data_IF_368906211717
#
_entry.id   IF_368906211717
#
_cell.length_a   1.000
_cell.length_b   1.000
_cell.length_c   1.000
_cell.angle_alpha   90.00
_cell.angle_beta   90.00
_cell.angle_gamma   90.00
#
_symmetry.space_group_name_H-M   'P 1'
#
loop_
_entity.id
_entity.type
_entity.pdbx_description
1 polymer ?
#
# COMPACT_ATOMS: atom_id res chain seq x y z
N UNK A 1 -10.62 20.36 11.50
CA UNK A 1 -11.67 19.48 11.21
C UNK A 1 -12.51 19.08 11.69
N UNK A 2 -14.11 19.51 11.00
CA UNK A 2 -15.84 19.51 11.49
C UNK A 2 -16.27 17.99 11.27
N UNK A 3 -17.01 18.09 11.88
CA UNK A 3 -17.96 16.67 11.83
C UNK A 3 -17.97 15.85 10.28
N UNK A 4 -18.73 17.22 9.26
CA UNK A 4 -18.86 17.34 8.08
C UNK A 4 -17.59 16.99 7.01
N UNK A 5 -16.60 17.70 7.32
CA UNK A 5 -15.17 17.32 6.85
C UNK A 5 -15.19 16.03 7.22
N UNK A 6 -14.95 15.11 8.64
CA UNK A 6 -14.78 14.11 9.07
C UNK A 6 -15.71 12.91 7.95
N UNK A 7 -16.83 13.00 7.88
CA UNK A 7 -17.76 12.29 7.29
C UNK A 7 -17.71 12.73 5.70
N UNK A 8 -16.70 13.21 5.20
CA UNK A 8 -16.50 13.20 3.73
C UNK A 8 -15.39 12.10 3.92
N UNK A 9 -14.72 12.04 4.51
CA UNK A 9 -13.63 11.19 4.72
C UNK A 9 -13.57 9.90 4.56
N UNK A 10 -15.37 9.59 5.09
CA UNK A 10 -15.44 8.11 5.01
C UNK A 10 -16.58 7.21 3.73
N UNK A 11 -16.83 8.58 3.14
CA UNK A 11 -17.71 8.28 2.07
C UNK A 11 -17.45 6.51 1.63
N UNK A 12 -16.67 5.77 1.60
CA UNK A 12 -16.34 4.46 0.65
C UNK A 12 -17.18 3.44 1.85
N UNK A 13 -17.52 4.19 2.83
CA UNK A 13 -17.98 3.45 3.81
C UNK A 13 -19.48 3.35 4.04
N UNK A 14 -20.05 2.45 4.12
CA UNK A 14 -21.57 2.63 4.37
C UNK A 14 -21.37 2.63 6.31
N UNK A 15 -21.40 3.45 7.13
CA UNK A 15 -21.63 3.89 7.78
C UNK A 15 -22.60 4.20 8.15
N UNK A 16 -23.68 3.65 9.21
CA UNK A 16 -24.84 4.53 10.30
C UNK A 16 -24.36 5.87 11.06
N UNK A 17 -25.02 7.17 11.10
CA UNK A 17 -24.49 8.11 11.20
C UNK A 17 -23.92 8.77 12.70
N UNK A 18 -24.51 7.08 13.66
CA UNK A 18 -24.15 7.19 15.20
C UNK A 18 -22.84 6.52 14.81
N UNK A 19 -22.29 5.69 14.26
CA UNK A 19 -20.87 5.07 14.13
C UNK A 19 -20.30 6.22 13.30
N UNK A 20 -20.48 6.96 12.69
CA UNK A 20 -19.47 8.13 12.02
C UNK A 20 -19.21 9.40 13.37
N UNK A 21 -20.02 9.23 14.47
CA UNK A 21 -20.16 10.20 15.40
C UNK A 21 -19.18 9.65 16.25
N UNK A 22 -19.65 8.41 16.79
CA UNK A 22 -18.47 7.39 17.83
C UNK A 22 -16.96 7.75 17.28
N UNK A 23 -16.50 7.66 15.77
CA UNK A 23 -15.75 7.58 14.95
C UNK A 23 -14.89 9.18 15.33
N UNK A 24 -15.83 10.07 15.19
CA UNK A 24 -15.39 11.26 15.19
C UNK A 24 -14.62 11.70 16.46
N UNK A 25 -15.64 11.39 17.80
CA UNK A 25 -15.37 11.54 18.87
C UNK A 25 -14.06 10.67 19.09
N UNK A 26 -14.23 9.61 19.06
CA UNK A 26 -12.39 8.98 19.46
C UNK A 26 -11.53 9.50 18.50
N UNK A 27 -11.73 10.29 17.10
CA UNK A 27 -10.39 11.50 16.57
C UNK A 27 -10.62 12.10 17.27
N UNK A 28 -11.50 13.33 18.29
CA UNK A 28 -11.30 14.32 18.91
C UNK A 28 -10.45 14.08 20.00
N UNK A 29 -10.99 12.93 21.11
CA UNK A 29 -9.95 12.60 22.09
C UNK A 29 -8.85 11.94 21.54
N UNK A 30 -8.72 11.34 20.49
CA UNK A 30 -6.78 10.64 20.55
C UNK A 30 -6.12 11.88 20.27
N UNK A 31 -6.70 13.07 19.60
CA UNK A 31 -6.02 14.37 18.93
C UNK A 31 -5.52 15.24 20.03
N UNK A 32 -6.47 15.36 21.02
CA UNK A 32 -6.49 15.99 22.19
C UNK A 32 -4.94 14.76 23.16
N UNK A 33 -5.69 14.01 23.14
CA UNK A 33 -4.62 13.33 23.81
C UNK A 33 -3.00 13.33 23.51
N UNK A 34 -3.03 13.12 21.74
CA UNK A 34 -1.52 13.01 21.34
C UNK A 34 -1.02 14.40 21.21
N UNK A 35 -1.77 15.49 21.07
CA UNK A 35 -1.09 17.07 21.32
C UNK A 35 -0.20 17.02 22.69
N UNK A 36 -0.82 16.61 24.27
CA UNK A 36 -0.80 16.88 25.43
C UNK A 36 0.64 15.50 25.33
N UNK A 37 0.56 14.49 25.11
CA UNK A 37 1.67 13.87 25.13
C UNK A 37 2.79 14.07 24.38
N UNK A 38 2.73 15.10 22.73
CA UNK A 38 3.55 15.67 22.45
C UNK A 38 4.14 17.01 23.21
N UNK A 39 2.99 17.89 24.32
CA UNK A 39 3.47 19.00 24.80
C UNK A 39 4.83 18.27 25.73
N UNK A 40 4.68 17.56 26.31
CA UNK A 40 5.56 16.81 27.31
C UNK A 40 7.30 16.02 26.51
N UNK A 41 6.82 16.17 25.32
CA UNK A 41 8.23 15.19 24.80
C UNK A 41 9.38 16.57 24.06
N UNK A 42 10.61 15.97 25.05
CA UNK A 42 11.51 17.07 24.96
C UNK A 42 12.79 16.91 24.30
N UNK A 43 12.35 16.10 23.49
CA UNK A 43 13.16 15.71 22.49
C UNK A 43 13.68 16.59 21.16
N UNK A 44 14.74 17.18 21.38
CA UNK A 44 14.93 18.05 20.73
C UNK A 44 15.89 17.42 19.43
N UNK A 45 15.92 16.91 18.43
CA UNK A 45 17.15 16.28 17.62
C UNK A 45 16.85 17.84 16.66
N UNK A 46 18.21 18.22 16.31
CA UNK A 46 18.65 19.13 15.38
C UNK A 46 18.44 18.18 13.73
N UNK A 47 17.07 17.99 13.66
CA UNK A 47 16.73 17.74 12.25
C UNK A 47 15.96 18.69 11.54
N UNK A 48 15.93 18.75 9.90
CA UNK A 48 15.12 19.39 9.68
C UNK A 48 13.30 18.66 9.72
N UNK A 49 12.73 19.75 9.81
CA UNK A 49 11.21 18.99 10.05
C UNK A 49 10.50 19.19 8.61
N UNK A 50 9.50 18.09 8.12
CA UNK A 50 8.41 18.12 7.50
C UNK A 50 7.23 18.54 8.31
N UNK A 51 6.50 19.32 8.17
CA UNK A 51 5.10 19.70 8.63
C UNK A 51 4.08 19.53 7.60
N UNK A 52 2.92 18.19 8.42
CA UNK A 52 1.93 17.64 8.03
C UNK A 52 1.03 18.44 8.04
N UNK A 53 0.26 20.09 6.65
CA UNK A 53 -0.29 20.89 6.77
C UNK A 53 -1.67 20.03 6.38
N UNK A 54 -1.30 19.24 5.14
CA UNK A 54 -3.03 18.70 5.11
C UNK A 54 -3.26 17.37 5.25
N UNK A 55 -4.20 17.24 5.00
CA UNK A 55 -4.81 15.72 4.99
C UNK A 55 -3.91 14.67 3.75
N UNK A 56 -3.69 13.30 4.81
CA UNK A 56 -3.30 12.73 3.88
C UNK A 56 -3.89 11.18 4.26
N UNK A 57 -3.43 10.01 3.56
CA UNK A 57 -4.38 9.27 3.58
C UNK A 57 -3.18 8.39 4.58
N UNK A 58 -3.66 7.67 5.72
CA UNK A 58 -2.60 7.06 6.70
C UNK A 58 -1.88 6.11 6.13
N UNK A 59 -1.65 5.53 4.90
CA UNK A 59 -0.94 4.66 4.48
C UNK A 59 0.39 5.20 4.02
N UNK A 60 -0.33 6.06 3.32
CA UNK A 60 0.54 7.62 2.80
C UNK A 60 1.84 8.04 3.61
N UNK A 61 1.41 8.27 4.87
CA UNK A 61 1.80 9.24 5.76
C UNK A 61 2.81 8.10 6.53
N UNK A 62 2.25 6.72 6.90
CA UNK A 62 2.68 6.00 7.12
C UNK A 62 4.35 5.31 6.15
N UNK A 63 4.50 5.50 5.03
CA UNK A 63 5.69 5.18 3.96
C UNK A 63 6.58 6.28 4.22
N UNK A 64 5.92 7.51 4.68
CA UNK A 64 6.95 8.67 4.12
C UNK A 64 7.39 8.81 5.94
N UNK A 65 6.94 8.50 6.72
CA UNK A 65 7.30 8.72 7.80
C UNK A 65 8.47 7.62 8.00
N UNK A 66 8.04 6.25 7.65
CA UNK A 66 9.64 5.16 7.63
C UNK A 66 10.53 5.81 6.86
N UNK A 67 10.10 5.86 5.83
CA UNK A 67 11.51 6.81 4.90
C UNK A 67 11.83 7.53 5.08
N UNK A 68 11.54 8.34 6.15
CA UNK A 68 12.11 9.79 6.12
C UNK A 68 12.73 10.29 8.21
N UNK A 69 12.07 8.95 8.86
CA UNK A 69 12.32 9.41 10.38
C UNK A 69 13.78 9.57 10.56
N UNK A 70 14.98 8.97 9.87
CA UNK A 70 16.05 8.77 10.28
C UNK A 70 16.83 10.54 9.86
N UNK A 71 16.21 10.92 9.01
CA UNK A 71 17.15 12.38 8.60
C UNK A 71 15.95 13.63 8.63
N UNK A 72 14.49 13.15 9.21
CA UNK A 72 13.65 14.32 9.57
C UNK A 72 12.69 14.07 11.00
N UNK A 73 12.43 14.90 11.41
CA UNK A 73 11.39 15.57 12.55
C UNK A 73 10.30 15.59 11.76
N UNK A 74 8.96 15.04 12.28
CA UNK A 74 7.57 15.41 11.46
C UNK A 74 6.72 16.57 12.67
N UNK A 75 6.44 17.03 12.05
CA UNK A 75 5.07 18.10 13.24
C UNK A 75 3.72 17.93 12.49
N UNK A 76 2.53 18.34 12.49
CA UNK A 76 1.69 18.16 12.23
C UNK A 76 0.30 18.94 13.15
N UNK A 77 -0.41 19.78 12.29
CA UNK A 77 -0.93 20.51 13.08
C UNK A 77 -2.23 19.78 13.77
N UNK A 78 -2.81 20.89 15.12
CA UNK A 78 -4.20 20.22 16.09
C UNK A 78 -4.99 20.19 14.90
N UNK A 79 -5.86 18.99 14.94
CA UNK A 79 -6.88 18.58 14.49
C UNK A 79 -6.53 18.37 13.04
N UNK A 80 -5.24 17.46 12.51
CA UNK A 80 -5.06 17.29 11.25
C UNK A 80 -4.97 15.63 11.80
N UNK A 81 -5.80 15.13 10.56
CA UNK A 81 -6.10 13.29 10.29
C UNK A 81 -4.78 13.20 10.41
N UNK A 82 -3.45 13.50 9.91
CA UNK A 82 -2.61 12.30 10.56
C UNK A 82 -2.06 11.91 11.43
N UNK A 83 -2.42 12.34 12.76
CA UNK A 83 -2.90 11.78 14.20
C UNK A 83 -3.59 10.36 13.90
N UNK A 84 -4.42 9.90 13.09
CA UNK A 84 -4.72 8.63 13.01
C UNK A 84 -4.06 7.55 12.34
N UNK A 85 -2.36 8.06 12.27
CA UNK A 85 -1.77 7.16 11.63
C UNK A 85 -0.78 6.52 12.44
N UNK A 86 -1.04 6.86 13.71
CA UNK A 86 -0.02 6.77 15.44
C UNK A 86 -0.71 5.72 15.73
N UNK A 87 -1.64 5.26 15.53
CA UNK A 87 -2.25 3.56 15.65
C UNK A 87 -1.86 2.60 15.03
N UNK A 88 -0.81 3.00 13.83
CA UNK A 88 -0.28 2.04 12.63
C UNK A 88 1.23 2.29 13.37
N UNK A 89 1.88 3.33 13.23
CA UNK A 89 3.13 3.06 13.95
C UNK A 89 3.70 2.99 15.41
N UNK A 90 2.43 3.62 16.54
CA UNK A 90 3.28 3.26 17.53
C UNK A 90 3.52 4.46 17.94
N UNK A 91 2.87 4.66 19.68
CA UNK A 91 3.25 5.96 20.32
C UNK A 91 4.81 5.88 20.42
N UNK A 92 5.50 5.30 20.67
CA UNK A 92 7.17 4.83 21.13
C UNK A 92 7.64 5.71 19.84
N UNK A 93 7.36 5.11 19.05
CA UNK A 93 7.94 5.35 17.44
C UNK A 93 7.89 7.32 17.30
N UNK A 94 6.10 7.40 17.02
CA UNK A 94 5.63 8.82 17.03
C UNK A 94 6.34 9.61 18.10
N UNK A 95 6.89 9.55 19.59
CA UNK A 95 7.28 10.22 20.11
C UNK A 95 9.02 10.58 19.86
N UNK A 96 9.58 9.57 19.62
CA UNK A 96 10.79 9.60 19.16
C UNK A 96 11.03 10.52 18.03
N UNK A 97 10.26 10.91 16.91
CA UNK A 97 10.26 11.55 15.71
C UNK A 97 9.48 12.56 15.23
N UNK A 98 8.19 13.28 16.27
CA UNK A 98 7.59 13.89 16.10
C UNK A 98 7.48 15.34 17.08
N UNK A 99 7.49 16.54 16.89
CA UNK A 99 7.56 17.40 17.16
C UNK A 99 6.34 17.89 17.36
N UNK A 100 5.87 19.01 18.36
CA UNK A 100 4.79 19.60 18.35
C UNK A 100 5.21 21.05 18.02
N UNK A 101 3.94 21.46 16.98
CA UNK A 101 4.44 22.82 16.24
C UNK A 101 4.45 23.71 17.12
N UNK A 102 4.33 24.34 18.49
CA UNK A 102 4.53 25.47 19.53
C UNK A 102 6.44 24.55 19.91
N UNK A 103 6.81 23.74 19.78
CA UNK A 103 8.28 23.29 19.74
C UNK A 103 9.41 23.66 18.95
N UNK A 104 8.87 24.01 17.57
CA UNK A 104 9.72 24.10 16.73
C UNK A 104 11.01 24.94 16.75
N UNK A 105 11.79 24.66 16.81
CA UNK A 105 13.14 25.76 16.62
C UNK A 105 13.13 26.34 14.90
N UNK A 106 13.04 27.65 15.23
CA UNK A 106 12.36 28.51 14.14
C UNK A 106 14.03 28.82 13.17
N UNK A 107 15.33 28.21 13.78
CA UNK A 107 16.51 28.13 13.19
C UNK A 107 16.33 26.59 12.19
N UNK A 108 15.55 25.72 12.84
CA UNK A 108 16.03 24.15 11.51
C UNK A 108 14.99 24.18 11.04
N UNK A 109 15.56 24.04 9.49
CA UNK A 109 14.90 24.41 7.76
C UNK A 109 13.72 23.43 8.08
N UNK A 110 12.44 23.84 8.05
CA UNK A 110 11.69 23.16 7.55
C UNK A 110 10.47 23.17 6.49
N UNK A 111 9.81 22.30 5.88
CA UNK A 111 9.20 22.44 4.72
C UNK A 111 7.86 22.04 5.28
N UNK A 112 6.87 22.41 4.34
CA UNK A 112 5.69 22.34 4.48
C UNK A 112 5.06 21.09 3.15
N UNK A 113 4.53 20.02 3.91
CA UNK A 113 4.21 19.40 2.83
C UNK A 113 2.57 19.40 2.39
N UNK A 114 2.08 19.58 1.21
CA UNK A 114 1.22 20.21 0.54
C UNK A 114 0.51 19.16 -0.56
N UNK A 115 -0.61 19.39 -0.76
CA UNK A 115 -1.13 17.93 -1.58
C UNK A 115 -1.63 19.55 -2.86
N UNK A 116 -1.05 19.27 -3.95
CA UNK A 116 -1.51 19.72 -5.27
C UNK A 116 -1.62 21.31 -5.21
N UNK A 117 -0.78 21.62 -4.33
CA UNK A 117 -0.50 23.10 -3.79
C UNK A 117 0.99 23.70 -3.89
N UNK A 118 1.17 24.60 -4.99
CA UNK A 118 2.76 24.98 -4.85
C UNK A 118 2.68 26.66 -4.23
N UNK A 119 3.50 26.35 -2.95
CA UNK A 119 3.89 27.64 -2.51
C UNK A 119 5.26 27.76 -1.72
N UNK A 120 6.08 28.68 -2.20
CA UNK A 120 7.09 28.92 -1.72
C UNK A 120 7.94 27.91 -0.76
N UNK A 121 8.64 27.62 -0.21
CA UNK A 121 9.41 26.50 1.11
C UNK A 121 8.68 25.32 1.12
N UNK A 122 7.44 24.87 0.37
CA UNK A 122 6.84 23.71 0.04
C UNK A 122 7.58 22.48 -0.81
N UNK A 123 7.01 21.43 0.07
CA UNK A 123 6.82 19.81 -0.68
C UNK A 123 5.77 20.22 -1.15
N UNK A 124 5.20 19.85 -2.73
CA UNK A 124 3.88 20.10 -3.15
C UNK A 124 3.81 18.40 -3.15
N UNK A 125 3.18 17.38 -2.91
CA UNK A 125 2.49 16.03 -3.50
C UNK A 125 1.47 16.41 -4.34
N UNK A 126 2.25 15.90 -5.56
CA UNK A 126 1.02 16.11 -6.92
C UNK A 126 0.60 14.79 -7.38
N UNK A 127 -0.92 14.30 -6.93
CA UNK A 127 -1.45 13.31 -7.10
C UNK A 127 -1.96 13.27 -8.54
N UNK A 128 -1.70 13.89 -9.57
CA UNK A 128 -2.14 13.06 -10.93
C UNK A 128 -0.89 11.88 -11.48
N UNK A 129 -0.84 11.04 -10.43
CA UNK A 129 0.16 10.12 -11.06
C UNK A 129 -0.17 9.24 -11.92
N UNK A 130 -1.82 9.02 -12.34
CA UNK A 130 -2.17 7.93 -13.64
C UNK A 130 -1.73 9.27 -14.80
N UNK A 131 -2.25 10.52 -14.39
CA UNK A 131 -1.92 11.09 -16.17
C UNK A 131 -0.19 11.51 -16.19
N UNK A 132 0.37 11.56 -15.00
CA UNK A 132 1.98 11.48 -15.32
C UNK A 132 2.29 9.86 -16.46
N UNK A 133 1.57 9.05 -15.24
CA UNK A 133 2.07 7.13 -16.13
C UNK A 133 1.83 7.44 -17.44
N UNK A 134 0.69 7.88 -17.66
CA UNK A 134 0.10 7.77 -19.34
C UNK A 134 0.84 8.82 -20.15
N UNK A 135 1.53 9.77 -20.03
CA UNK A 135 2.36 10.83 -20.75
C UNK A 135 3.43 10.94 -19.77
N UNK A 136 4.42 10.57 -19.91
CA UNK A 136 5.86 10.60 -18.88
C UNK A 136 6.62 11.78 -19.38
N UNK A 137 6.15 12.61 -20.67
CA UNK A 137 6.93 13.61 -21.57
C UNK A 137 7.09 14.60 -20.46
N UNK A 138 6.40 14.79 -19.32
CA UNK A 138 6.49 16.32 -18.60
C UNK A 138 6.92 16.18 -17.19
N UNK A 139 8.44 16.16 -17.00
CA UNK A 139 9.48 16.20 -16.01
C UNK A 139 9.51 15.58 -15.09
N UNK A 140 10.71 15.58 -14.75
CA UNK A 140 12.09 14.23 -13.90
C UNK A 140 10.84 14.67 -12.14
N UNK A 141 9.75 13.88 -11.86
CA UNK A 141 9.47 14.01 -10.47
C UNK A 141 10.10 12.70 -9.96
N UNK A 142 10.15 13.04 -8.05
CA UNK A 142 10.54 12.31 -7.61
C UNK A 142 9.37 11.05 -7.04
N UNK A 143 9.02 10.01 -7.52
CA UNK A 143 7.96 9.22 -7.34
C UNK A 143 8.27 8.50 -6.05
N UNK A 144 7.25 8.85 -5.67
CA UNK A 144 6.94 8.24 -4.15
C UNK A 144 6.25 7.08 -4.63
N UNK A 145 7.19 5.43 -4.32
CA UNK A 145 6.36 4.45 -4.50
C UNK A 145 5.07 4.07 -3.99
N UNK A 146 4.40 3.03 -4.48
CA UNK A 146 2.97 2.67 -3.78
C UNK A 146 2.81 1.97 -2.78
N UNK A 147 2.50 2.46 -1.80
CA UNK A 147 2.96 1.65 -0.04
C UNK A 147 2.33 0.54 -0.08
N UNK A 148 2.61 -0.05 0.72
CA UNK A 148 2.77 -1.17 1.85
C UNK A 148 1.45 -1.18 2.92
N UNK A 149 0.58 -2.08 3.36
CA UNK A 149 -0.03 -1.91 4.42
C UNK A 149 0.84 -1.15 5.80
N UNK A 150 0.73 -0.52 6.50
CA UNK A 150 1.58 0.04 7.67
C UNK A 150 2.05 -0.57 8.57
N UNK A 151 1.36 -1.76 9.01
CA UNK A 151 1.93 -2.66 9.86
C UNK A 151 2.92 -2.98 9.53
N UNK A 152 3.51 -3.04 8.13
CA UNK A 152 4.98 -3.94 7.40
C UNK A 152 5.98 -3.06 8.22
N UNK A 153 5.84 -1.27 8.35
CA UNK A 153 6.88 -0.83 8.51
C UNK A 153 7.29 -0.80 9.93
N UNK A 154 6.35 -1.07 10.97
CA UNK A 154 6.20 -1.29 11.94
C UNK A 154 7.46 -2.23 12.76
N UNK A 155 6.94 -3.79 12.35
CA UNK A 155 8.13 -4.65 12.52
C UNK A 155 9.20 -4.38 12.30
N UNK A 156 10.11 -4.55 13.14
CA UNK A 156 11.25 -4.93 12.63
C UNK A 156 12.02 -6.19 12.16
N UNK A 157 11.15 -6.32 10.96
CA UNK A 157 10.78 -7.16 10.14
C UNK A 157 12.35 -7.82 9.88
N UNK A 158 13.14 -7.65 10.46
CA UNK A 158 15.12 -8.15 9.88
C UNK A 158 14.82 -9.40 9.20
N UNK A 159 13.84 -10.20 9.75
CA UNK A 159 14.32 -12.13 10.07
C UNK A 159 13.13 -12.53 9.66
N UNK A 160 12.00 -12.36 9.65
CA UNK A 160 11.25 -13.16 9.35
C UNK A 160 10.44 -13.38 8.28
N UNK A 161 10.48 -12.14 7.39
CA UNK A 161 10.06 -11.95 5.89
C UNK A 161 10.99 -12.27 4.78
N UNK A 162 12.29 -12.87 5.46
CA UNK A 162 13.13 -12.98 3.85
C UNK A 162 12.50 -13.98 2.93
N UNK A 163 12.73 -13.23 1.61
CA UNK A 163 13.07 -14.28 0.29
C UNK A 163 13.45 -15.68 0.83
N UNK A 164 12.10 -16.59 1.07
CA UNK A 164 12.70 -17.93 1.25
C UNK A 164 13.55 -18.28 -0.36
N UNK A 165 14.49 -19.11 0.44
CA UNK A 165 15.23 -20.14 -0.80
C UNK A 165 13.94 -20.64 -1.71
N UNK A 166 13.36 -21.37 -0.60
CA UNK A 166 12.38 -22.68 -1.36
C UNK A 166 11.38 -22.22 -1.00
N UNK A 167 9.97 -21.76 -2.06
CA UNK A 167 8.52 -21.56 -1.98
C UNK A 167 8.08 -23.14 -1.60
N UNK A 168 6.93 -23.04 -0.76
CA UNK A 168 6.29 -24.47 -0.38
C UNK A 168 5.39 -24.84 -1.33
N UNK A 169 4.47 -23.47 -2.33
CA UNK A 169 3.84 -23.97 -2.89
C UNK A 169 3.86 -22.84 -4.20
N UNK A 170 2.83 -23.00 -5.09
CA UNK A 170 2.88 -22.20 -6.11
C UNK A 170 2.39 -21.01 -6.00
N UNK A 171 1.07 -20.46 -6.21
CA UNK A 171 0.43 -19.49 -6.21
C UNK A 171 -0.46 -19.40 -4.94
N UNK A 172 -0.74 -17.85 -4.16
CA UNK A 172 -1.34 -17.11 -3.64
C UNK A 172 -2.12 -16.13 -3.60
N UNK A 173 -3.58 -16.42 -2.90
CA UNK A 173 -4.18 -15.40 -2.97
C UNK A 173 -4.73 -15.19 -1.38
N UNK A 174 -5.00 -14.02 -1.13
CA UNK A 174 -5.62 -13.56 0.29
C UNK A 174 -6.41 -11.91 0.07
N UNK A 175 -7.66 -12.31 0.33
CA UNK A 175 -8.52 -10.52 0.53
C UNK A 175 -9.99 -11.02 0.35
N UNK A 176 -10.77 -9.29 0.32
CA UNK A 176 -12.15 -9.69 0.66
C UNK A 176 -12.73 -9.74 -0.88
N UNK A 177 -14.11 -10.23 -0.66
CA UNK A 177 -14.52 -11.03 -2.34
C UNK A 177 -16.29 -10.46 -2.32
N UNK A 178 -16.72 -9.47 -1.20
CA UNK A 178 -17.38 -9.01 -0.96
C UNK A 178 -18.15 -8.54 -2.17
N UNK A 179 -19.49 -9.47 -2.60
CA UNK A 179 -19.78 -8.59 -4.30
C UNK A 179 -19.98 -7.25 -4.56
N UNK A 180 -20.83 -6.52 -3.40
CA UNK A 180 -21.42 -5.71 -3.86
C UNK A 180 -20.19 -4.23 -3.10
N UNK A 181 -19.07 -4.86 -3.04
CA UNK A 181 -17.81 -4.03 -2.78
C UNK A 181 -17.19 -3.82 -4.16
N UNK A 182 -16.68 -5.24 -4.41
CA UNK A 182 -15.79 -5.64 -5.40
C UNK A 182 -16.31 -5.67 -6.91
N UNK A 183 -17.33 -6.26 -6.99
CA UNK A 183 -18.25 -5.70 -8.43
C UNK A 183 -18.05 -4.40 -8.47
N UNK A 184 -18.19 -3.13 -8.16
CA UNK A 184 -18.74 -1.72 -8.37
C UNK A 184 -17.02 -0.94 -8.90
N UNK A 185 -16.04 -1.82 -8.92
CA UNK A 185 -14.93 -1.27 -9.96
C UNK A 185 -14.82 -1.40 -11.31
N UNK A 186 -14.45 -0.11 -12.29
CA UNK A 186 -14.51 -0.28 -13.10
C UNK A 186 -13.70 1.31 -13.51
N UNK A 187 -12.50 0.18 -14.17
CA UNK A 187 -11.05 0.54 -14.61
C UNK A 187 -11.11 0.73 -16.07
N UNK A 188 -10.89 1.41 -17.05
CA UNK A 188 -11.21 1.31 -17.93
C UNK A 188 -9.52 2.22 -18.47
N UNK A 189 -8.60 1.06 -19.29
CA UNK A 189 -7.69 1.72 -19.77
C UNK A 189 -7.49 1.84 -21.17
N UNK A 190 -7.56 3.07 -21.92
CA UNK A 190 -7.11 2.85 -23.45
C UNK A 190 -8.58 1.89 -24.13
N UNK A 191 -9.76 2.15 -23.82
CA UNK A 191 -10.80 1.01 -24.28
C UNK A 191 -10.77 -0.14 -23.98
N UNK A 192 -10.25 -0.75 -22.73
CA UNK A 192 -9.69 -1.85 -22.11
C UNK A 192 -9.92 -1.91 -20.50
N UNK A 193 -11.35 -2.49 -20.30
CA UNK A 193 -11.91 -2.67 -19.07
C UNK A 193 -11.24 -3.71 -18.38
N UNK A 194 -10.64 -3.76 -17.01
CA UNK A 194 -9.79 -4.20 -16.22
C UNK A 194 -10.86 -5.14 -15.95
N UNK A 195 -10.43 -6.48 -15.61
CA UNK A 195 -11.57 -7.28 -14.77
C UNK A 195 -11.88 -7.00 -13.33
N UNK A 196 -12.76 -7.13 -13.03
CA UNK A 196 -12.87 -7.20 -11.26
C UNK A 196 -12.32 -8.08 -10.70
N UNK A 197 -12.17 -7.50 -9.53
CA UNK A 197 -11.78 -8.82 -8.05
C UNK A 197 -12.62 -10.11 -8.59
N UNK A 198 -13.79 -10.10 -8.32
CA UNK A 198 -14.88 -11.17 -8.69
C UNK A 198 -14.86 -12.26 -9.69
N UNK A 199 -14.79 -11.01 -10.73
CA UNK A 199 -15.08 -12.06 -12.02
C UNK A 199 -13.25 -12.68 -12.58
N UNK A 200 -12.02 -12.06 -11.41
CA UNK A 200 -10.63 -12.64 -11.39
C UNK A 200 -11.23 -14.15 -10.72
N UNK A 201 -11.46 -14.12 -9.73
CA UNK A 201 -11.70 -15.10 -8.60
C UNK A 201 -13.25 -16.28 -9.25
N UNK A 202 -13.89 -15.68 -9.65
CA UNK A 202 -14.93 -16.97 -9.85
C UNK A 202 -14.61 -17.68 -11.15
N UNK A 203 -14.01 -16.90 -12.71
CA UNK A 203 -13.16 -17.43 -13.68
C UNK A 203 -12.17 -18.52 -12.82
N UNK A 204 -10.69 -18.20 -11.61
CA UNK A 204 -10.05 -19.13 -11.13
C UNK A 204 -10.95 -20.29 -10.16
N UNK A 205 -11.79 -19.85 -9.70
CA UNK A 205 -12.31 -20.84 -8.77
C UNK A 205 -13.50 -21.83 -9.85
N UNK A 206 -13.44 -22.01 -11.10
CA UNK A 206 -14.55 -22.43 -11.68
C UNK A 206 -13.16 -23.16 -12.04
N UNK A 207 -12.24 -22.76 -12.98
CA UNK A 207 -11.23 -23.43 -13.67
C UNK A 207 -10.73 -24.48 -12.61
N UNK A 208 -9.78 -24.05 -11.57
CA UNK A 208 -9.11 -24.92 -11.00
C UNK A 208 -9.55 -25.21 -9.31
N UNK A 209 -11.10 -25.90 -9.63
CA UNK A 209 -11.96 -25.86 -8.18
C UNK A 209 -11.04 -27.12 -7.34
N UNK A 210 -10.50 -28.37 -8.09
CA UNK A 210 -10.02 -29.10 -7.62
C UNK A 210 -8.55 -29.10 -7.31
N UNK A 211 -8.14 -28.15 -7.62
CA UNK A 211 -6.53 -28.00 -7.48
C UNK A 211 -6.12 -26.30 -6.29
N UNK A 212 -7.49 -25.78 -6.15
CA UNK A 212 -6.96 -24.84 -4.83
C UNK A 212 -7.45 -25.35 -3.66
N UNK A 213 -7.10 -25.20 -2.69
CA UNK A 213 -6.96 -25.16 -1.25
C UNK A 213 -7.64 -23.75 -0.61
N UNK A 214 -8.90 -23.93 -0.10
CA UNK A 214 -9.52 -22.69 0.53
C UNK A 214 -9.23 -22.75 1.83
N UNK A 215 -8.93 -21.61 2.57
CA UNK A 215 -7.97 -21.53 4.04
C UNK A 215 -9.78 -21.30 4.43
N UNK A 216 -10.33 -21.89 5.56
CA UNK A 216 -11.90 -21.02 6.01
C UNK A 216 -11.59 -20.95 7.57
N UNK A 217 -10.86 -21.67 7.74
CA UNK A 217 -10.65 -21.44 9.79
C UNK A 217 -8.73 -21.72 9.57
N UNK A 218 -8.84 -21.14 11.23
CA UNK A 218 -7.32 -21.37 11.93
C UNK A 218 -6.66 -22.43 11.55
N UNK A 219 -7.38 -23.77 12.08
CA UNK A 219 -6.99 -25.08 11.80
C UNK A 219 -6.66 -25.20 10.66
N UNK A 220 -7.19 -24.80 9.63
CA UNK A 220 -6.52 -25.38 7.92
C UNK A 220 -4.66 -24.98 7.75
N UNK A 221 -4.20 -23.27 8.72
CA UNK A 221 -3.16 -23.35 8.85
C UNK A 221 -2.14 -24.63 9.38
N UNK A 222 -3.09 -25.40 9.88
CA UNK A 222 -1.98 -26.30 10.90
C UNK A 222 -2.17 -27.64 10.11
N UNK A 223 -2.56 -27.71 9.37
CA UNK A 223 -2.64 -29.03 8.28
C UNK A 223 -1.54 -29.00 7.15
N UNK A 224 -0.56 -29.89 7.50
CA UNK A 224 0.23 -30.16 6.51
C UNK A 224 -0.11 -30.51 4.89
N UNK A 225 -1.68 -30.75 4.81
CA UNK A 225 -2.01 -31.00 3.93
C UNK A 225 -2.67 -29.88 2.95
N UNK A 226 -2.35 -28.37 3.52
CA UNK A 226 -2.09 -27.32 2.53
C UNK A 226 -0.52 -27.28 1.65
N UNK A 227 0.41 -27.91 2.38
CA UNK A 227 1.39 -27.30 1.23
C UNK A 227 1.72 -28.21 0.58
N UNK A 228 0.66 -29.19 0.35
CA UNK A 228 0.38 -30.30 -0.61
C UNK A 228 -0.46 -29.92 -1.65
N UNK A 229 -1.17 -28.64 -1.68
CA UNK A 229 -1.51 -28.07 -3.02
C UNK A 229 -1.06 -27.06 -3.65
N UNK A 230 -0.94 -26.98 -4.85
CA UNK A 230 -0.32 -25.79 -5.50
C UNK A 230 -0.93 -24.61 -5.51
N UNK A 231 -2.10 -24.34 -5.51
CA UNK A 231 -2.83 -23.34 -5.06
C UNK A 231 -3.50 -22.93 -3.92
N UNK A 232 -3.32 -21.75 -3.48
CA UNK A 232 -3.80 -21.63 -1.93
C UNK A 232 -4.48 -19.98 -1.71
N UNK A 233 -6.06 -20.30 -1.95
CA UNK A 233 -6.74 -18.81 -1.08
C UNK A 233 -7.04 -18.80 -0.35
N UNK A 234 -7.08 -17.73 0.66
CA UNK A 234 -7.70 -16.94 1.61
C UNK A 234 -9.40 -15.97 0.94
N UNK A 235 -10.64 -16.39 1.31
CA UNK A 235 -11.01 -15.47 0.78
C UNK A 235 -12.13 -14.76 2.29
N UNK A 236 -11.62 -13.73 2.13
CA UNK A 236 -12.45 -13.01 3.04
C UNK A 236 -13.98 -12.93 2.90
N UNK A 237 -15.07 -13.97 2.73
CA UNK A 237 -16.34 -13.56 2.93
C UNK A 237 -17.56 -13.94 3.99
N UNK A 238 -18.14 -13.81 4.62
CA UNK A 238 -19.03 -14.25 5.58
C UNK A 238 -19.77 -15.51 5.24
N UNK A 239 -20.09 -15.73 3.65
CA UNK A 239 -20.62 -16.78 3.39
C UNK A 239 -19.72 -17.87 2.77
N UNK A 240 -18.86 -17.63 2.69
CA UNK A 240 -17.54 -18.83 2.50
C UNK A 240 -16.85 -19.44 3.60
N UNK A 241 -16.44 -18.24 5.04
CA UNK A 241 -15.89 -18.81 6.04
C UNK A 241 -17.34 -18.87 7.14
N UNK A 242 -17.25 -19.78 7.86
CA UNK A 242 -18.84 -20.51 8.80
C UNK A 242 -18.21 -18.86 10.18
N UNK A 243 -16.89 -18.36 10.07
CA UNK A 243 -16.56 -17.90 10.87
C UNK A 243 -15.60 -16.66 10.18
N UNK A 244 -16.06 -15.42 9.50
CA UNK A 244 -15.23 -14.74 9.34
C UNK A 244 -13.72 -14.92 9.69
N UNK A 245 -13.20 -15.95 9.27
CA UNK A 245 -11.70 -16.33 9.58
C UNK A 245 -11.16 -15.30 8.49
N UNK A 246 -9.77 -14.42 9.17
CA UNK A 246 -9.14 -13.56 8.13
C UNK A 246 -7.84 -13.82 8.80
N UNK A 247 -6.80 -14.30 8.08
CA UNK A 247 -5.37 -14.16 7.86
C UNK A 247 -4.83 -12.96 9.00
N UNK A 248 -4.48 -12.92 9.88
CA UNK A 248 -3.51 -12.17 10.98
C UNK A 248 -1.96 -11.46 10.14
N UNK A 249 -1.48 -10.15 10.23
CA UNK A 249 -0.76 -9.94 9.08
C UNK A 249 0.49 -10.97 9.49
N UNK A 250 0.70 -11.92 10.30
CA UNK A 250 2.21 -12.41 10.51
C UNK A 250 2.06 -13.88 9.34
N UNK A 251 0.26 -14.75 9.54
CA UNK A 251 -0.37 -15.31 9.02
C UNK A 251 -0.25 -15.79 7.56
N UNK A 252 -0.38 -14.27 6.61
CA UNK A 252 -0.54 -13.67 5.82
C UNK A 252 0.83 -13.65 4.77
N UNK A 253 1.81 -12.59 5.76
CA UNK A 253 3.36 -12.26 4.90
C UNK A 253 3.68 -13.82 4.98
N UNK A 254 3.45 -14.44 6.11
CA UNK A 254 4.31 -15.86 6.15
C UNK A 254 3.82 -17.02 4.98
N UNK A 255 2.38 -16.70 4.68
CA UNK A 255 2.18 -17.25 3.44
C UNK A 255 2.53 -16.77 1.43
N UNK A 256 2.91 -15.73 2.23
CA UNK A 256 2.89 -14.82 0.55
C UNK A 256 4.57 -15.10 0.59
N UNK A 257 5.45 -15.00 1.65
CA UNK A 257 6.84 -15.32 1.27
C UNK A 257 6.90 -17.05 0.79
N UNK A 258 5.76 -17.92 1.37
CA UNK A 258 5.73 -18.72 1.03
C UNK A 258 5.90 -19.38 -0.27
N UNK A 259 4.85 -18.34 -1.01
CA UNK A 259 4.30 -18.74 -2.58
C UNK A 259 5.57 -18.18 -3.19
N UNK A 260 5.48 -18.81 -4.62
CA UNK A 260 6.63 -18.86 -5.58
C UNK A 260 5.35 -17.41 -6.86
N UNK A 261 4.67 -17.79 -6.62
CA UNK A 261 3.60 -16.52 -7.33
C UNK A 261 2.70 -16.02 -6.65
N UNK A 262 2.12 -14.79 -6.65
CA UNK A 262 0.64 -13.99 -5.55
C UNK A 262 -0.54 -13.57 -6.95
N UNK A 263 -1.82 -13.72 -6.80
CA UNK A 263 -2.74 -13.39 -7.46
C UNK A 263 -2.68 -11.65 -7.32
N UNK A 264 -2.53 -10.78 -7.88
CA UNK A 264 -3.06 -9.26 -7.53
C UNK A 264 -4.32 -9.19 -7.93
N UNK A 265 -5.37 -8.90 -7.42
CA UNK A 265 -6.49 -8.08 -8.09
C UNK A 265 -6.63 -6.86 -7.62
N UNK A 266 -7.30 -5.85 -8.60
CA UNK A 266 -7.81 -4.28 -7.99
C UNK A 266 -8.60 -4.49 -6.69
N UNK A 267 -8.07 -3.58 -6.29
CA UNK A 267 -8.91 -3.15 -5.34
C UNK A 267 -10.47 -2.71 -5.00
N UNK A 268 -10.75 -1.86 -4.36
CA UNK A 268 -12.61 -1.16 -4.80
C UNK A 268 -12.57 -0.38 -5.74
N UNK A 269 -11.51 0.80 -5.95
CA UNK A 269 -11.85 1.44 -6.37
C UNK A 269 -10.49 1.86 -7.31
N UNK A 270 -9.37 1.66 -6.92
CA UNK A 270 -8.11 1.40 -7.33
C UNK A 270 -7.71 0.17 -8.23
N UNK A 271 -6.91 0.64 -9.39
CA UNK A 271 -6.37 -0.64 -10.19
C UNK A 271 -5.50 -1.16 -9.16
N UNK A 272 -4.57 -0.54 -8.44
CA UNK A 272 -3.42 -0.80 -8.27
C UNK A 272 -4.12 -0.93 -6.67
N UNK A 273 -3.33 -2.41 -5.98
CA UNK A 273 -3.68 -2.66 -4.25
C UNK A 273 -2.10 -2.60 -3.94
N UNK A 274 -2.06 -2.64 -2.45
CA UNK A 274 -1.21 -2.89 -1.20
C UNK A 274 -0.04 -3.86 -1.85
N UNK A 275 -1.20 -4.73 -1.99
CA UNK A 275 -1.38 -6.52 -2.14
C UNK A 275 0.56 -6.61 -3.21
N UNK A 276 0.24 -5.97 -3.95
CA UNK A 276 1.34 -5.89 -5.38
C UNK A 276 2.57 -5.43 -4.71
N UNK A 277 2.73 -4.72 -4.11
CA UNK A 277 3.69 -4.31 -3.18
C UNK A 277 4.26 -4.91 -2.21
N UNK A 278 3.75 -5.66 -1.55
CA UNK A 278 3.97 -6.64 -0.69
C UNK A 278 4.02 -7.63 -1.31
N UNK A 279 3.82 -8.10 -2.12
CA UNK A 279 4.27 -9.18 -3.17
C UNK A 279 6.01 -9.54 -3.74
N UNK A 280 5.83 -8.31 -4.09
CA UNK A 280 7.66 -7.61 -4.68
C UNK A 280 8.09 -7.57 -3.59
N UNK A 281 7.60 -6.99 -2.29
CA UNK A 281 8.91 -6.85 -1.26
C UNK A 281 9.60 -8.39 -0.71
N UNK A 282 8.58 -9.36 -0.39
CA UNK A 282 8.40 -10.70 -0.27
C UNK A 282 8.91 -11.88 -1.63
N UNK A 283 9.24 -11.15 -2.65
CA UNK A 283 9.53 -11.59 -3.76
C UNK A 283 8.44 -12.95 -4.01
N UNK A 284 7.20 -12.96 -3.81
CA UNK A 284 6.44 -13.63 -4.60
C UNK A 284 5.82 -12.88 -5.89
N UNK A 285 6.18 -14.09 -7.08
CA UNK A 285 6.05 -13.28 -8.41
C UNK A 285 4.69 -12.98 -8.70
N UNK A 286 4.52 -11.46 -9.14
CA UNK A 286 3.37 -10.78 -9.00
C UNK A 286 2.48 -11.50 -10.79
N UNK A 287 1.42 -11.75 -10.44
CA UNK A 287 0.39 -11.94 -11.65
C UNK A 287 -0.93 -10.88 -11.18
N UNK A 288 -0.78 -10.26 -12.53
CA UNK A 288 -1.29 -8.62 -12.29
C UNK A 288 -1.67 -8.23 -13.61
N UNK A 289 -3.13 -7.23 -13.23
CA UNK A 289 -3.22 -6.55 -14.49
C UNK A 289 -2.90 -5.68 -14.81
N UNK A 290 -1.95 -4.76 -13.47
CA UNK A 290 -1.93 -3.81 -13.24
C UNK A 290 -0.07 -3.20 -12.98
N UNK A 291 0.34 -4.26 -13.72
CA UNK A 291 1.84 -4.00 -14.17
C UNK A 291 2.43 -2.90 -14.96
N UNK A 292 2.20 -1.93 -15.41
CA UNK A 292 2.41 -0.90 -16.64
C UNK A 292 1.58 0.30 -15.64
N UNK A 293 0.90 -0.13 -14.32
CA UNK A 293 0.68 1.40 -13.40
C UNK A 293 1.50 1.41 -11.97
N UNK A 294 2.80 0.84 -12.44
CA UNK A 294 3.81 0.99 -11.22
C UNK A 294 4.99 2.24 -12.21
N UNK A 295 5.51 2.77 -11.15
CA UNK A 295 6.80 3.32 -12.21
C UNK A 295 7.66 3.46 -10.68
N UNK A 296 8.68 2.50 -11.46
CA UNK A 296 8.71 1.86 -12.72
C UNK A 296 8.04 0.87 -13.13
N UNK A 297 7.27 0.06 -14.39
CA UNK A 297 6.81 -0.69 -14.58
C UNK A 297 7.07 -2.14 -14.42
N UNK A 298 6.38 -3.17 -14.03
CA UNK A 298 6.38 -4.43 -13.94
C UNK A 298 6.88 -5.09 -15.54
N UNK A 299 8.07 -5.45 -15.97
CA UNK A 299 8.66 -6.10 -16.68
C UNK A 299 7.75 -7.59 -16.62
N UNK A 300 7.61 -8.36 -17.87
CA UNK A 300 7.92 -9.74 -18.07
C UNK A 300 8.42 -10.70 -17.07
N UNK A 301 9.99 -9.94 -17.32
CA UNK A 301 10.70 -10.89 -16.75
C UNK A 301 11.11 -10.87 -15.25
N UNK A 302 10.03 -10.20 -14.36
CA UNK A 302 9.62 -9.89 -13.04
C UNK A 302 8.09 -10.21 -12.50
N UNK A 303 7.24 -10.43 -13.89
CA UNK A 303 6.13 -10.32 -13.33
C UNK A 303 5.22 -11.76 -14.02
N UNK A 304 3.70 -11.80 -14.16
CA UNK A 304 2.80 -12.40 -15.26
C UNK A 304 1.62 -11.68 -15.39
N UNK A 305 1.63 -11.29 -16.64
CA UNK A 305 0.79 -9.79 -16.88
C UNK A 305 -0.63 -10.72 -17.30
N UNK A 306 -1.59 -10.00 -17.33
CA UNK A 306 -2.80 -10.45 -17.79
C UNK A 306 -4.09 -9.22 -18.32
N UNK A 307 -4.74 -9.53 -18.97
CA UNK A 307 -5.83 -8.27 -19.69
C UNK A 307 -7.12 -8.70 -19.41
N UNK A 308 -7.15 -9.77 -19.75
CA UNK A 308 -8.72 -10.62 -19.98
C UNK A 308 -8.60 -11.53 -18.89
N UNK A 309 -9.69 -12.81 -19.63
CA UNK A 309 -9.63 -13.69 -18.87
C UNK A 309 -9.05 -14.84 -19.51
N UNK A 310 -8.68 -14.90 -20.96
CA UNK A 310 -7.91 -16.01 -21.35
C UNK A 310 -6.56 -15.64 -20.87
N UNK A 311 -5.85 -14.65 -20.82
CA UNK A 311 -4.66 -14.00 -20.36
C UNK A 311 -4.53 -14.53 -18.91
N UNK A 312 -5.67 -14.03 -18.20
CA UNK A 312 -5.22 -14.82 -17.04
C UNK A 312 -5.19 -16.52 -16.59
N UNK A 313 -5.91 -17.05 -17.27
CA UNK A 313 -5.64 -18.49 -17.33
C UNK A 313 -4.32 -19.05 -17.68
N UNK A 314 -3.73 -18.53 -19.23
CA UNK A 314 -2.68 -19.03 -19.42
C UNK A 314 -1.49 -18.32 -18.61
N UNK A 315 -1.86 -17.25 -17.97
CA UNK A 315 -0.62 -16.66 -16.78
C UNK A 315 -0.80 -17.68 -15.44
N UNK A 316 -1.85 -18.32 -15.13
CA UNK A 316 -2.35 -19.61 -14.29
C UNK A 316 -1.32 -20.68 -15.29
N UNK A 317 -1.78 -21.26 -16.04
CA UNK A 317 -1.27 -22.66 -16.15
C UNK A 317 0.42 -22.54 -16.35
N UNK A 318 1.03 -21.29 -16.93
CA UNK A 318 2.18 -20.94 -17.17
C UNK A 318 3.00 -20.96 -15.70
N UNK A 319 2.60 -20.06 -14.49
CA UNK A 319 3.13 -20.41 -13.11
C UNK A 319 3.29 -21.93 -13.01
N UNK A 320 2.09 -22.49 -13.29
CA UNK A 320 2.09 -23.89 -12.28
C UNK A 320 2.92 -24.58 -13.43
N UNK A 321 3.35 -24.55 -14.19
CA UNK A 321 3.99 -25.40 -15.55
C UNK A 321 5.61 -24.52 -15.09
N UNK A 322 5.84 -23.34 -14.64
CA UNK A 322 7.14 -22.78 -14.41
C UNK A 322 8.04 -23.69 -13.92
N UNK A 323 9.32 -24.17 -14.12
CA UNK A 323 10.23 -25.20 -13.39
C UNK A 323 10.98 -23.98 -12.34
N UNK A 324 11.37 -24.63 -11.32
CA UNK A 324 12.00 -24.21 -9.59
C UNK A 324 13.00 -23.19 -10.10
N UNK A 325 13.92 -23.22 -10.91
CA UNK A 325 15.24 -22.24 -11.57
C UNK A 325 15.08 -20.88 -12.14
N UNK A 326 13.61 -20.94 -13.15
CA UNK A 326 13.21 -19.82 -13.50
C UNK A 326 12.10 -19.03 -12.61
N UNK A 327 12.30 -19.69 -11.41
CA UNK A 327 11.09 -19.43 -10.35
C UNK A 327 12.04 -18.45 -9.83
N UNK A 328 13.29 -19.24 -9.06
CA UNK A 328 14.20 -18.84 -8.22
C UNK A 328 14.88 -17.32 -9.20
N UNK A 329 14.95 -17.21 -10.56
CA UNK A 329 15.87 -16.43 -10.85
C UNK A 329 14.54 -15.29 -11.24
N UNK A 330 13.80 -15.31 -11.31
CA UNK A 330 12.57 -14.12 -11.74
C UNK A 330 12.39 -13.70 -9.77
N UNK A 331 12.19 -14.15 -8.77
CA UNK A 331 11.85 -13.71 -7.15
C UNK A 331 13.18 -13.20 -7.11
N UNK A 332 14.65 -13.22 -7.13
CA UNK A 332 15.97 -12.85 -7.02
C UNK A 332 15.35 -11.64 -7.70
N UNK A 333 15.31 -11.48 -8.64
CA UNK A 333 15.44 -9.70 -9.72
C UNK A 333 14.25 -9.05 -9.41
N UNK A 334 13.00 -9.81 -8.82
CA UNK A 334 12.13 -9.34 -8.28
C UNK A 334 12.37 -8.32 -7.07
N UNK A 335 13.22 -9.17 -5.97
CA UNK A 335 13.75 -8.67 -4.98
C UNK A 335 14.60 -7.32 -5.41
N UNK A 336 15.66 -7.58 -5.75
CA UNK A 336 16.64 -6.35 -6.63
C UNK A 336 15.73 -4.93 -6.67
N UNK A 337 14.49 -5.37 -7.61
CA UNK A 337 13.67 -4.30 -7.99
C UNK A 337 13.07 -4.03 -7.09
N UNK A 338 12.46 -4.18 -6.05
CA UNK A 338 11.98 -3.86 -4.72
C UNK A 338 13.17 -2.89 -3.84
N UNK A 339 14.25 -3.17 -3.73
CA UNK A 339 15.24 -2.85 -3.06
C UNK A 339 15.77 -1.52 -3.77
N UNK A 340 15.54 -1.41 -5.32
CA UNK A 340 15.94 -0.24 -6.09
C UNK A 340 15.15 0.88 -5.67
N UNK A 341 13.69 0.53 -6.13
CA UNK A 341 12.41 1.56 -6.60
C UNK A 341 11.61 1.36 -5.49
N UNK A 342 11.32 0.39 -4.76
CA UNK A 342 10.00 0.68 -4.04
C UNK A 342 10.56 0.66 -2.38
N UNK A 343 11.90 0.52 -1.91
CA UNK A 343 12.38 0.22 -0.34
C UNK A 343 12.40 2.41 -0.25
N UNK A 344 11.61 1.66 1.34
CA UNK A 344 11.92 2.63 2.38
C UNK A 344 13.12 3.44 1.97
N UNK A 345 14.27 3.08 2.22
CA UNK A 345 15.55 3.30 2.26
C UNK A 345 16.04 4.05 0.54
N UNK A 346 15.64 3.62 -0.58
CA UNK A 346 15.99 3.94 -1.52
C UNK A 346 15.07 5.76 -2.26
N UNK A 347 14.32 5.42 -1.68
CA UNK A 347 13.17 6.92 -1.42
C UNK A 347 13.49 7.68 -0.73
N UNK A 348 14.36 7.34 1.05
CA UNK A 348 14.84 8.66 1.15
C UNK A 348 16.19 9.04 0.39
N UNK A 349 16.87 8.39 -0.24
CA UNK A 349 18.12 8.55 -0.78
C UNK A 349 17.63 9.83 -1.61
N UNK A 350 16.80 9.45 -2.44
CA UNK A 350 16.53 10.31 -3.42
C UNK A 350 15.68 11.82 -3.03
N UNK A 351 15.20 11.27 -1.91
CA UNK A 351 14.29 12.30 -1.57
C UNK A 351 15.14 13.42 -1.03
N UNK A 352 16.11 13.24 -0.41
CA UNK A 352 17.70 13.69 0.33
C UNK A 352 18.13 14.52 -1.05
N UNK A 353 18.20 13.86 -2.08
CA UNK A 353 19.50 14.36 -3.09
C UNK A 353 18.39 14.84 -3.73
N UNK A 354 16.64 15.44 -4.11
CA UNK A 354 16.09 16.15 -4.60
C UNK A 354 15.54 17.38 -3.63
N UNK A 355 15.92 17.47 -2.28
CA UNK A 355 16.00 18.75 -1.52
C UNK A 355 16.96 19.45 -1.69
N UNK A 356 18.23 18.97 -2.11
CA UNK A 356 19.68 19.88 -2.23
C UNK A 356 19.60 20.10 -3.56
N UNK A 357 18.72 19.96 -4.72
CA UNK A 357 18.89 20.43 -5.94
C UNK A 357 17.93 21.93 -6.00
N UNK A 358 18.27 22.58 -7.08
CA UNK A 358 17.73 24.07 -7.25
C UNK A 358 16.13 23.74 -7.66
N UNK A 359 15.87 22.24 -8.28
CA UNK A 359 14.71 21.50 -9.11
C UNK A 359 13.08 22.32 -7.92
N UNK A 360 12.45 22.56 -8.64
CA UNK A 360 11.23 22.49 -7.82
C UNK A 360 10.53 21.24 -6.76
N UNK A 361 10.80 20.86 -5.52
CA UNK A 361 10.43 19.99 -4.85
C UNK A 361 9.17 19.64 -5.00
N UNK A 362 9.17 18.79 -5.76
CA UNK A 362 7.87 18.21 -6.66
C UNK A 362 7.64 16.49 -6.09
N UNK A 363 7.07 16.07 -5.27
CA UNK A 363 6.53 14.63 -5.52
C UNK A 363 5.68 14.04 -5.95
N UNK A 364 5.79 13.31 -7.09
CA UNK A 364 4.69 12.37 -7.27
C UNK A 364 4.31 11.32 -6.88
N UNK A 365 2.90 11.08 -6.32
CA UNK A 365 2.83 10.02 -5.20
C UNK A 365 0.74 9.86 -5.83
N UNK A 366 1.07 8.31 -5.72
CA UNK A 366 -0.32 7.42 -5.88
C UNK A 366 -0.97 7.60 -4.75
N UNK A 367 -2.41 8.45 -4.63
CA UNK A 367 -2.89 8.56 -3.61
C UNK A 367 -4.31 8.29 -3.72
N UNK A 368 -4.82 6.95 -3.18
CA UNK A 368 -6.14 6.61 -3.95
C UNK A 368 -6.91 7.24 -4.55
N UNK A 369 -8.01 8.03 -3.36
CA UNK A 369 -9.07 8.79 -3.77
C UNK A 369 -8.28 10.06 -4.93
N UNK A 370 -7.60 10.95 -4.44
CA UNK A 370 -7.34 12.34 -4.68
C UNK A 370 -6.52 11.74 -6.44
N UNK A 371 -5.54 10.51 -6.39
CA UNK A 371 -5.41 10.14 -7.85
C UNK A 371 -6.43 9.59 -9.29
N UNK A 372 -7.36 9.15 -8.30
CA UNK A 372 -8.65 8.88 -9.37
C UNK A 372 -9.07 10.12 -9.63
N UNK A 373 -9.74 11.04 -8.58
CA UNK A 373 -10.42 12.31 -9.25
C UNK A 373 -9.53 12.42 -10.28
N UNK A 374 -8.20 13.06 -10.00
CA UNK A 374 -7.47 13.72 -11.02
C UNK A 374 -7.59 13.24 -12.52
N UNK A 375 -8.09 11.75 -12.79
CA UNK A 375 -8.55 10.77 -13.91
C UNK A 375 -9.88 11.46 -14.52
N UNK A 376 -10.54 11.85 -13.54
CA UNK A 376 -12.15 12.22 -14.07
C UNK A 376 -12.20 13.73 -14.38
N UNK A 377 -11.09 14.56 -14.09
CA UNK A 377 -11.22 15.79 -14.38
C UNK A 377 -10.52 16.27 -15.46
N UNK A 378 -9.93 14.88 -16.19
CA UNK A 378 -9.04 15.21 -17.44
C UNK A 378 -9.74 14.42 -19.07
N UNK A 379 -11.11 13.95 -18.32
CA UNK A 379 -12.26 13.50 -19.39
C UNK A 379 -13.30 14.19 -19.79
#
# INVERSE_FOLDING_TARGET
>A
MTFNEYKKTLIYKNYSTSKILLRFIEFKFKNIFYHLILNFNNNKKNKPIINLRDYHDTRFINYLFYSLKNNFNFSYQKNNRAVLFLKKIGIKNFLKHTLPENKIDTNLKSYNLLINKKIKNSININTNYFGYINNPKVKNYLVMPYYMYPQIYNYNYKDYFYFKKKFKFKIFFSGGVYKNVYSKFNWDKNGKKLLTRNQILDCLLKEFKNEIFLIREKNDLKDNKIFKKKIIFCLYDKMISKKKYLLNFKENYELLSYSAFSLNCPGVVMPICHHLIESIKLGSIPITPSYDLLNPQLSKKISIQYHNKESLLDGFYKALKMKNEEIYTKRKKLREFYKIFFSPQSFEKNFVKNLNSESPKEILACNDHESIKQLNFNK
#
